data_IF_784339999484
#
_entry.id   IF_784339999484
#
_cell.length_a   1.000
_cell.length_b   1.000
_cell.length_c   1.000
_cell.angle_alpha   90.00
_cell.angle_beta   90.00
_cell.angle_gamma   90.00
#
_symmetry.space_group_name_H-M   'P 1'
#
loop_
_entity.id
_entity.type
_entity.pdbx_description
1 polymer ?
#
# COMPACT_ATOMS: atom_id res chain seq x y z
N UNK A 1 31.35 31.69 -6.89
CA UNK A 1 30.00 31.03 -6.62
C UNK A 1 30.03 29.77 -6.82
N UNK A 2 29.77 29.32 -5.94
CA UNK A 2 29.18 27.48 -5.84
C UNK A 2 27.90 27.20 -6.90
N UNK A 3 27.71 26.98 -8.06
CA UNK A 3 26.32 27.42 -8.65
C UNK A 3 26.14 25.58 -7.72
N UNK A 4 24.21 25.76 -7.27
CA UNK A 4 23.94 24.80 -7.19
C UNK A 4 23.28 23.97 -8.72
N UNK A 5 23.25 22.70 -8.56
CA UNK A 5 23.03 21.90 -9.37
C UNK A 5 21.59 22.58 -10.69
N UNK A 6 20.86 23.13 -9.80
CA UNK A 6 19.86 23.58 -10.59
C UNK A 6 19.92 25.22 -11.34
N UNK A 7 20.95 25.51 -10.47
CA UNK A 7 21.54 27.26 -10.33
C UNK A 7 20.39 28.13 -9.92
N UNK A 8 19.26 27.97 -9.39
CA UNK A 8 18.13 28.73 -9.85
C UNK A 8 17.90 29.48 -7.96
N UNK A 9 18.43 28.32 -6.98
CA UNK A 9 18.49 28.67 -5.28
C UNK A 9 20.14 28.55 -4.91
N UNK A 10 19.95 29.10 -3.48
CA UNK A 10 21.11 29.29 -3.06
C UNK A 10 21.58 27.74 -2.84
N UNK A 11 23.15 27.36 -1.91
CA UNK A 11 23.12 25.92 -1.58
C UNK A 11 22.84 26.04 -0.29
N UNK A 12 22.32 24.86 0.35
CA UNK A 12 22.15 23.96 1.83
C UNK A 12 23.27 23.16 1.85
N UNK A 13 23.52 22.46 1.29
CA UNK A 13 24.02 21.32 0.93
C UNK A 13 25.46 21.12 0.01
N UNK A 14 26.61 20.79 0.35
CA UNK A 14 27.70 20.28 -0.81
C UNK A 14 28.10 19.15 -0.34
N UNK A 15 28.75 17.91 -1.14
CA UNK A 15 29.28 17.41 -1.89
C UNK A 15 29.93 17.58 -2.54
N UNK A 16 31.49 16.48 -2.48
CA UNK A 16 32.65 16.52 -3.12
C UNK A 16 32.93 17.35 -4.47
N UNK A 17 31.68 17.29 -5.05
CA UNK A 17 31.96 17.65 -6.94
C UNK A 17 31.00 18.85 -6.72
N UNK A 18 29.50 18.74 -6.34
CA UNK A 18 28.76 19.45 -6.35
C UNK A 18 27.86 20.21 -5.22
N UNK A 19 27.05 21.23 -5.34
CA UNK A 19 26.15 21.87 -4.07
C UNK A 19 24.82 21.95 -4.76
N UNK A 20 24.19 21.41 -3.63
CA UNK A 20 22.23 21.24 -3.70
C UNK A 20 21.47 22.59 -3.31
N UNK A 21 20.57 23.03 -3.55
CA UNK A 21 19.38 23.48 -3.07
C UNK A 21 18.77 22.38 -1.84
N UNK A 22 17.82 22.78 -1.40
CA UNK A 22 16.88 21.70 -0.46
C UNK A 22 16.55 20.67 -1.28
N UNK A 23 15.69 21.18 -2.44
CA UNK A 23 15.08 20.47 -3.33
C UNK A 23 15.81 19.41 -3.62
N UNK A 24 16.98 19.97 -4.58
CA UNK A 24 17.83 18.97 -5.30
C UNK A 24 18.56 18.03 -4.40
N UNK A 25 19.03 18.39 -3.49
CA UNK A 25 19.27 17.54 -1.97
C UNK A 25 18.47 16.30 -2.28
N UNK A 26 17.10 16.54 -2.03
CA UNK A 26 15.76 15.68 -1.62
C UNK A 26 15.73 15.10 -2.77
N UNK A 27 15.69 15.06 -3.87
CA UNK A 27 15.91 14.55 -5.29
C UNK A 27 16.80 13.68 -5.72
N UNK A 28 18.09 13.89 -4.91
CA UNK A 28 19.41 12.96 -5.32
C UNK A 28 19.36 12.27 -4.42
N UNK A 29 18.70 12.31 -2.99
CA UNK A 29 18.48 11.25 -2.09
C UNK A 29 17.62 10.35 -2.20
N UNK A 30 16.74 10.85 -3.17
CA UNK A 30 15.71 9.76 -3.24
C UNK A 30 16.36 8.99 -4.08
N UNK A 31 16.72 9.73 -5.31
CA UNK A 31 17.51 8.90 -6.56
C UNK A 31 18.19 7.45 -6.05
N UNK A 32 19.30 7.90 -4.98
CA UNK A 32 20.35 7.14 -4.79
C UNK A 32 19.60 6.38 -3.80
N UNK A 33 18.52 6.58 -2.87
CA UNK A 33 17.86 5.25 -2.04
C UNK A 33 16.97 4.48 -2.96
N UNK A 34 16.22 5.03 -4.44
CA UNK A 34 15.91 4.00 -5.22
C UNK A 34 16.73 3.26 -5.92
N UNK A 35 18.00 3.82 -6.21
CA UNK A 35 19.07 3.00 -6.87
C UNK A 35 19.43 1.70 -5.92
N UNK A 36 19.30 2.26 -4.32
CA UNK A 36 19.88 1.15 -3.27
C UNK A 36 19.40 -0.07 -3.47
N UNK A 37 18.03 0.32 -3.85
CA UNK A 37 16.82 -0.99 -3.71
C UNK A 37 16.94 -1.43 -2.29
N UNK A 38 16.41 0.05 -1.20
CA UNK A 38 16.11 -0.11 -0.01
C UNK A 38 15.58 -1.21 0.48
N UNK A 39 15.96 -1.84 1.25
CA UNK A 39 15.38 -3.09 2.22
C UNK A 39 14.31 -2.55 2.98
N UNK A 40 13.59 -3.36 3.32
CA UNK A 40 12.24 -3.16 3.92
C UNK A 40 12.13 -2.37 5.06
N UNK A 41 13.69 -2.15 6.14
CA UNK A 41 14.16 -1.97 7.09
C UNK A 41 14.26 -0.39 6.98
N UNK A 42 15.05 0.33 5.57
CA UNK A 42 15.10 1.73 5.47
C UNK A 42 14.27 2.50 4.62
N UNK A 43 13.34 1.30 4.18
CA UNK A 43 11.54 2.25 3.93
C UNK A 43 10.75 2.76 5.09
N UNK A 44 10.62 1.50 6.51
CA UNK A 44 10.01 1.87 7.56
C UNK A 44 10.88 2.92 8.03
N UNK A 45 12.12 2.84 8.29
CA UNK A 45 12.57 3.62 9.17
C UNK A 45 12.48 5.41 8.32
N UNK A 46 12.26 5.23 7.29
CA UNK A 46 11.81 6.68 6.32
C UNK A 46 10.71 7.31 6.90
N UNK A 47 9.65 6.11 6.76
CA UNK A 47 8.09 6.05 7.18
C UNK A 47 7.88 6.75 8.57
N UNK A 48 8.57 5.84 9.64
CA UNK A 48 8.93 6.68 10.91
C UNK A 48 9.08 7.83 11.38
N UNK A 49 10.18 8.65 10.29
CA UNK A 49 10.71 9.88 10.46
C UNK A 49 10.23 10.88 9.55
N UNK A 50 8.44 10.47 9.01
CA UNK A 50 7.48 11.53 8.82
C UNK A 50 7.43 11.69 7.17
N UNK A 51 8.13 10.58 6.34
CA UNK A 51 8.38 11.14 5.18
C UNK A 51 7.03 9.94 4.49
N UNK A 52 6.16 10.61 3.45
CA UNK A 52 4.98 9.74 2.92
C UNK A 52 5.39 9.33 1.36
N UNK A 53 5.55 7.66 1.82
CA UNK A 53 6.21 7.25 0.50
C UNK A 53 5.30 6.00 0.22
N UNK A 54 5.13 5.33 -1.19
CA UNK A 54 4.70 4.28 -1.19
C UNK A 54 5.16 3.12 -0.87
N UNK A 55 4.96 2.40 -0.24
CA UNK A 55 4.72 1.14 0.24
C UNK A 55 4.27 0.46 -0.74
N UNK A 56 4.88 -0.82 -0.98
CA UNK A 56 4.45 -1.46 -1.52
C UNK A 56 3.96 -2.86 -0.13
N UNK A 57 2.16 -2.32 0.04
CA UNK A 57 1.83 -3.26 1.11
C UNK A 57 1.62 -5.18 0.34
N UNK A 58 1.61 -5.95 1.09
CA UNK A 58 1.39 -7.34 0.48
C UNK A 58 0.23 -7.52 -0.35
N UNK A 59 -0.08 -7.49 -0.60
CA UNK A 59 -1.76 -7.87 -1.58
C UNK A 59 -2.62 -8.23 -0.88
N UNK A 60 -3.68 -6.79 -1.09
CA UNK A 60 -5.17 -7.36 -0.53
C UNK A 60 -5.55 -7.63 -1.93
N UNK A 61 -7.46 -8.25 -1.24
CA UNK A 61 -8.05 -8.78 -2.32
C UNK A 61 -9.36 -8.31 -1.74
N UNK A 62 -10.22 -7.50 -2.62
CA UNK A 62 -11.41 -7.42 -2.67
C UNK A 62 -12.00 -8.53 -2.46
N UNK A 63 -13.88 -8.29 -1.71
CA UNK A 63 -14.31 -9.79 -2.09
C UNK A 63 -14.96 -9.54 -3.43
N UNK A 64 -15.07 -9.00 -4.40
CA UNK A 64 -14.97 -8.61 -5.52
C UNK A 64 -13.88 -10.13 -6.32
N UNK A 65 -12.66 -9.69 -5.97
CA UNK A 65 -11.59 -10.48 -6.33
C UNK A 65 -11.85 -12.20 -5.60
N UNK A 66 -12.08 -12.11 -4.64
CA UNK A 66 -11.92 -13.65 -3.79
C UNK A 66 -12.85 -14.29 -5.00
N UNK A 67 -14.15 -13.51 -4.61
CA UNK A 67 -15.74 -14.18 -5.52
C UNK A 67 -15.09 -14.75 -6.59
N UNK A 68 -14.73 -13.78 -7.89
CA UNK A 68 -13.86 -14.31 -9.39
C UNK A 68 -12.81 -15.51 -8.86
N UNK A 69 -12.16 -15.46 -7.48
CA UNK A 69 -10.94 -16.55 -7.80
C UNK A 69 -11.68 -18.01 -7.32
N UNK A 70 -12.58 -17.94 -6.80
CA UNK A 70 -13.43 -19.45 -6.20
C UNK A 70 -14.71 -19.45 -6.50
N UNK A 71 -15.00 -18.68 -7.80
CA UNK A 71 -16.58 -19.07 -8.69
C UNK A 71 -17.79 -18.95 -7.68
N UNK A 72 -17.69 -17.67 -6.90
CA UNK A 72 -19.19 -18.01 -6.61
C UNK A 72 -19.31 -16.09 -6.26
N UNK A 73 -20.23 -15.92 -5.53
CA UNK A 73 -20.89 -13.94 -5.80
C UNK A 73 -19.95 -13.39 -4.49
N UNK A 74 -19.76 -12.33 -5.05
CA UNK A 74 -18.93 -11.48 -3.83
C UNK A 74 -19.98 -11.38 -2.71
N UNK A 75 -21.34 -11.34 -3.07
CA UNK A 75 -22.17 -11.23 -1.80
C UNK A 75 -22.37 -12.37 -1.16
N UNK A 76 -22.16 -13.71 -1.85
CA UNK A 76 -21.82 -15.00 -0.51
C UNK A 76 -20.69 -15.07 -0.21
N UNK A 77 -19.23 -14.38 -0.48
CA UNK A 77 -18.11 -13.86 0.75
C UNK A 77 -18.28 -13.06 1.33
N UNK A 78 -18.98 -11.94 1.40
CA UNK A 78 -19.51 -10.89 2.17
C UNK A 78 -20.20 -11.64 3.49
N UNK A 79 -21.49 -12.67 3.23
CA UNK A 79 -21.96 -13.32 3.88
C UNK A 79 -20.87 -14.50 4.83
N UNK A 80 -20.35 -15.45 4.20
CA UNK A 80 -19.56 -15.36 5.02
C UNK A 80 -18.30 -15.33 6.12
N UNK A 81 -17.94 -14.46 5.03
CA UNK A 81 -16.77 -13.26 6.35
C UNK A 81 -17.45 -13.06 7.46
N UNK A 82 -18.79 -12.33 7.00
CA UNK A 82 -19.37 -11.86 8.44
C UNK A 82 -20.00 -12.58 9.39
N UNK A 83 -20.74 -13.69 9.09
CA UNK A 83 -21.18 -15.28 9.78
C UNK A 83 -19.45 -15.79 10.32
N UNK A 84 -18.72 -15.42 10.16
CA UNK A 84 -17.66 -15.85 10.90
C UNK A 84 -16.71 -14.83 11.56
N UNK A 85 -17.00 -13.42 11.09
CA UNK A 85 -16.21 -12.73 12.45
C UNK A 85 -14.75 -12.33 11.70
N UNK A 86 -14.41 -12.51 10.30
CA UNK A 86 -13.80 -12.70 9.58
C UNK A 86 -13.30 -10.87 9.05
N UNK A 87 -13.96 -9.83 9.11
CA UNK A 87 -13.84 -8.62 9.13
C UNK A 87 -13.23 -7.76 10.16
N UNK A 88 -11.99 -8.38 10.46
CA UNK A 88 -11.36 -7.83 11.80
C UNK A 88 -9.50 -7.62 11.34
N UNK A 89 -8.79 -6.39 12.19
CA UNK A 89 -7.23 -6.55 11.20
C UNK A 89 -6.71 -7.64 11.29
N UNK A 90 -6.77 -8.87 12.13
CA UNK A 90 -5.71 -10.25 11.58
C UNK A 90 -6.17 -10.48 10.14
N UNK A 91 -7.47 -10.46 9.71
CA UNK A 91 -7.76 -11.06 7.98
C UNK A 91 -7.57 -10.13 6.94
N UNK A 92 -7.38 -8.36 7.31
CA UNK A 92 -7.65 -7.64 6.34
C UNK A 92 -8.12 -6.19 6.90
N UNK A 93 -8.34 -5.67 6.52
CA UNK A 93 -8.60 -4.02 6.73
C UNK A 93 -9.86 -3.27 5.40
N UNK A 94 -10.29 -2.19 6.26
CA UNK A 94 -11.33 -1.37 6.11
C UNK A 94 -10.47 -0.36 5.15
N UNK A 95 -11.11 -0.08 4.08
CA UNK A 95 -10.43 0.92 2.79
C UNK A 95 -11.72 1.80 2.25
N UNK A 96 -11.89 3.04 2.31
CA UNK A 96 -12.20 3.64 1.56
C UNK A 96 -12.36 3.25 -0.31
N UNK A 97 -13.31 3.37 -0.91
CA UNK A 97 -13.55 2.49 -2.07
C UNK A 97 -14.93 3.79 -2.24
N UNK A 98 -14.96 3.46 -4.51
CA UNK A 98 -16.25 4.24 -4.39
C UNK A 98 -17.07 3.19 -4.92
N UNK A 99 -18.52 3.34 -4.44
CA UNK A 99 -19.42 2.18 -4.56
C UNK A 99 -19.58 1.73 -5.63
N UNK A 100 -19.86 0.75 -6.59
CA UNK A 100 -19.50 -0.16 -7.89
C UNK A 100 -20.65 0.49 -8.96
N UNK A 101 -22.02 1.54 -8.49
CA UNK A 101 -22.70 2.18 -9.21
C UNK A 101 -23.04 3.48 -9.31
N UNK A 102 -22.28 3.94 -8.16
CA UNK A 102 -22.22 5.31 -7.86
C UNK A 102 -20.90 5.96 -7.92
N UNK A 103 -20.94 7.33 -7.47
CA UNK A 103 -19.61 8.36 -7.15
C UNK A 103 -19.99 8.29 -5.77
N UNK A 104 -21.08 8.09 -4.35
CA UNK A 104 -20.57 7.58 -3.27
C UNK A 104 -19.37 7.23 -2.75
N UNK A 105 -19.21 7.79 -1.80
CA UNK A 105 -17.74 6.81 -1.78
C UNK A 105 -18.26 5.70 -0.11
N UNK A 106 -17.96 4.56 -0.52
CA UNK A 106 -17.84 3.59 0.80
C UNK A 106 -17.14 3.25 1.62
N UNK A 107 -16.88 2.41 2.71
CA UNK A 107 -16.35 1.40 3.46
C UNK A 107 -15.96 -0.03 2.65
N UNK A 108 -15.25 -0.82 2.46
CA UNK A 108 -15.15 -1.87 1.92
C UNK A 108 -13.84 -2.59 2.79
N UNK A 109 -14.30 -3.94 3.26
CA UNK A 109 -12.94 -4.52 4.07
C UNK A 109 -12.14 -5.40 2.77
N UNK A 110 -11.03 -5.58 2.85
CA UNK A 110 -10.03 -5.83 1.76
C UNK A 110 -9.53 -7.05 2.60
N UNK A 111 -9.05 -7.95 2.08
CA UNK A 111 -8.73 -9.11 2.81
C UNK A 111 -7.25 -9.49 2.16
N UNK A 112 -6.76 -9.78 3.42
CA UNK A 112 -4.92 -10.33 3.33
C UNK A 112 -5.12 -11.76 2.85
N UNK A 113 -3.94 -12.10 2.97
CA UNK A 113 -3.77 -13.41 2.78
C UNK A 113 -4.37 -14.41 3.81
N UNK A 114 -3.92 -13.71 5.12
CA UNK A 114 -4.90 -14.78 5.86
C UNK A 114 -6.72 -15.24 5.82
N UNK A 115 -6.82 -13.63 5.39
CA UNK A 115 -8.49 -13.89 5.17
C UNK A 115 -8.91 -14.66 4.28
N UNK A 116 -7.78 -14.38 3.27
CA UNK A 116 -7.96 -15.35 2.07
C UNK A 116 -8.16 -16.94 1.89
N UNK A 117 -6.74 -17.10 2.41
CA UNK A 117 -6.65 -18.68 3.12
C UNK A 117 -8.08 -19.29 4.41
N UNK A 118 -8.51 -18.41 5.26
CA UNK A 118 -9.66 -18.80 5.56
C UNK A 118 -10.65 -18.48 5.59
N UNK A 119 -11.08 -17.80 4.07
CA UNK A 119 -12.51 -17.82 3.01
C UNK A 119 -12.13 -19.05 2.54
N UNK A 120 -11.52 -19.40 1.82
CA UNK A 120 -11.38 -20.56 1.19
C UNK A 120 -11.77 -21.86 1.91
N UNK A 121 -10.90 -21.66 3.01
CA UNK A 121 -11.30 -23.33 4.09
C UNK A 121 -13.39 -23.16 4.15
N UNK A 122 -13.96 -22.14 4.31
CA UNK A 122 -15.41 -21.94 4.65
C UNK A 122 -15.70 -22.24 3.68
N UNK A 123 -15.62 -21.98 2.79
CA UNK A 123 -16.09 -21.81 1.49
C UNK A 123 -15.87 -23.33 0.87
N UNK A 124 -15.04 -24.17 0.58
CA UNK A 124 -14.91 -25.35 0.41
C UNK A 124 -15.79 -26.44 1.23
N UNK A 125 -16.04 -26.06 2.54
CA UNK A 125 -16.87 -26.98 3.49
C UNK A 125 -18.35 -26.43 2.95
N UNK A 126 -18.64 -25.38 2.31
CA UNK A 126 -20.10 -25.55 2.52
C UNK A 126 -20.40 -25.78 0.66
N UNK A 127 -19.47 -25.68 0.03
CA UNK A 127 -20.05 -26.83 -1.47
C UNK A 127 -20.03 -28.04 -1.25
N UNK A 128 -19.58 -29.02 -0.20
CA UNK A 128 -19.83 -30.36 0.06
C UNK A 128 -21.67 -30.43 0.26
#
# INVERSE_FOLDING_TARGET
MLYTRCQTKEAIAHARFYSYCESCSLDVALGLLSACRLSDTAIKALIASGWDMPVTTLPHYSATDLAKEIGVSPQKVGRVANANNLKRQEFGEWRLDQAANSKKQIETFWYNDHGRKRLLQLLEVTTK
#
